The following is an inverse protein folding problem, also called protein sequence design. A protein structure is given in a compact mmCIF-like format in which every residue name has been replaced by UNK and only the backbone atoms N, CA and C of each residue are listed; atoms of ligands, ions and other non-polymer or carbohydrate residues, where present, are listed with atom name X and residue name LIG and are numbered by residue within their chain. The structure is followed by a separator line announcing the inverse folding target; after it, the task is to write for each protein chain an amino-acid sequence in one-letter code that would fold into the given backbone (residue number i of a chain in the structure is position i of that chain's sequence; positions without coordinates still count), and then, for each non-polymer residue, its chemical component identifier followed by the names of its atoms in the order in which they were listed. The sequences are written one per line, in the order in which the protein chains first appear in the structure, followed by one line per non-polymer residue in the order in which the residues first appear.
data_IF_103661846385
#
_entry.id   IF_103661846385
#
_cell.length_a   1.000
_cell.length_b   1.000
_cell.length_c   1.000
_cell.angle_alpha   90.00
_cell.angle_beta   90.00
_cell.angle_gamma   90.00
#
_symmetry.space_group_name_H-M   'P 1'
#
loop_
_entity.id
_entity.type
_entity.pdbx_description
1 polymer ?
#
# COMPACT_ATOMS: atom_id res chain seq x y z
N UNK A 1 8.47 23.99 19.80
CA UNK A 1 7.52 23.80 18.89
C UNK A 1 7.11 22.24 18.95
N UNK A 2 5.33 22.66 19.16
CA UNK A 2 4.77 22.14 19.57
C UNK A 2 4.15 20.91 18.74
N UNK A 3 5.11 19.74 19.50
CA UNK A 3 4.39 18.18 18.22
C UNK A 3 3.33 17.41 18.71
N UNK A 4 2.72 18.22 18.32
CA UNK A 4 0.77 17.62 17.87
C UNK A 4 1.48 16.02 17.39
N UNK A 5 1.28 15.32 18.03
CA UNK A 5 0.89 14.05 18.03
C UNK A 5 -0.15 13.74 17.42
N UNK A 6 -0.25 13.34 16.62
CA UNK A 6 -1.37 12.79 15.68
C UNK A 6 -2.14 11.91 16.39
N UNK A 7 -3.40 11.55 17.01
CA UNK A 7 -3.52 10.71 17.66
C UNK A 7 -3.51 9.65 17.01
N UNK A 8 -3.69 8.65 18.10
CA UNK A 8 -4.19 6.91 17.54
C UNK A 8 -5.76 6.88 17.21
N UNK A 9 -6.09 6.06 15.89
CA UNK A 9 -7.46 6.34 15.50
C UNK A 9 -8.07 5.18 16.54
N UNK A 10 -9.16 5.68 17.65
CA UNK A 10 -10.11 4.74 17.92
C UNK A 10 -11.05 4.23 17.48
N UNK A 11 -11.62 3.76 18.62
CA UNK A 11 -13.20 2.87 17.62
C UNK A 11 -14.20 3.80 17.08
N UNK A 12 -14.26 4.92 17.61
CA UNK A 12 -15.75 5.96 17.45
C UNK A 12 -15.27 6.38 15.65
N UNK A 13 -13.68 6.66 15.24
CA UNK A 13 -13.27 7.07 14.64
C UNK A 13 -13.97 6.56 13.62
N UNK A 14 -14.47 4.89 13.49
CA UNK A 14 -14.86 4.00 12.57
C UNK A 14 -16.79 3.95 12.30
N UNK A 15 -17.26 5.20 13.23
CA UNK A 15 -18.82 4.84 13.24
C UNK A 15 -19.16 5.61 11.77
N UNK A 16 -18.27 6.48 11.37
CA UNK A 16 -18.53 6.93 10.40
C UNK A 16 -18.68 5.94 9.21
N UNK A 17 -19.86 6.36 8.21
CA UNK A 17 -19.66 5.40 6.92
C UNK A 17 -19.14 6.52 5.40
N UNK A 18 -18.13 5.82 5.43
CA UNK A 18 -17.49 6.66 4.00
C UNK A 18 -18.51 6.34 2.60
N UNK A 19 -18.90 7.35 1.95
CA UNK A 19 -19.64 6.72 0.56
C UNK A 19 -18.61 7.19 -0.24
N UNK A 20 -17.44 6.34 -0.51
CA UNK A 20 -16.75 6.10 -1.76
C UNK A 20 -17.52 6.22 -2.94
N UNK A 21 -17.42 7.13 -3.68
CA UNK A 21 -17.55 7.15 -5.22
C UNK A 21 -16.64 6.28 -6.20
N UNK A 22 -17.38 5.35 -7.15
CA UNK A 22 -16.96 4.97 -8.27
C UNK A 22 -17.10 3.12 -8.15
N UNK A 23 -16.53 2.33 -8.96
CA UNK A 23 -16.28 0.98 -8.51
C UNK A 23 -15.37 0.45 -7.89
N UNK A 24 -15.89 -0.30 -6.90
CA UNK A 24 -14.73 -0.94 -5.86
C UNK A 24 -14.32 -2.10 -6.48
N UNK A 25 -12.79 -2.62 -5.90
CA UNK A 25 -12.32 -3.56 -6.29
C UNK A 25 -12.96 -4.85 -6.29
N UNK A 26 -13.92 -5.36 -5.01
CA UNK A 26 -14.32 -6.18 -4.26
C UNK A 26 -15.93 -6.53 -5.12
N UNK A 27 -16.29 -5.37 -5.66
CA UNK A 27 -17.68 -5.67 -6.42
C UNK A 27 -17.62 -7.56 -7.30
N UNK A 28 -16.45 -8.15 -7.74
CA UNK A 28 -16.59 -9.00 -8.19
C UNK A 28 -16.04 -10.40 -7.46
N UNK A 29 -15.13 -9.82 -6.18
CA UNK A 29 -14.43 -10.66 -5.69
C UNK A 29 -15.80 -10.82 -4.18
N UNK A 30 -16.01 -9.58 -3.97
CA UNK A 30 -17.03 -9.73 -2.27
C UNK A 30 -17.57 -8.66 -2.57
N UNK A 31 -18.80 -8.75 -3.14
CA UNK A 31 -19.62 -8.40 -3.22
C UNK A 31 -20.80 -7.89 -2.49
N UNK A 32 -19.96 -7.42 -1.05
CA UNK A 32 -20.41 -7.05 0.32
C UNK A 32 -19.15 -6.12 0.63
N UNK A 33 -19.12 -5.10 0.21
CA UNK A 33 -18.51 -3.81 0.96
C UNK A 33 -19.99 -3.75 1.81
N UNK A 34 -20.33 -4.06 2.75
CA UNK A 34 -21.62 -3.58 3.39
C UNK A 34 -21.36 -2.66 4.06
N UNK A 35 -22.06 -1.63 3.73
CA UNK A 35 -22.05 -0.18 4.37
C UNK A 35 -21.72 0.24 5.86
N UNK A 36 -21.75 -0.80 6.07
CA UNK A 36 -21.57 -0.96 8.06
C UNK A 36 -20.85 -1.63 8.03
N UNK A 37 -20.06 -2.44 7.52
CA UNK A 37 -19.57 -3.75 7.79
C UNK A 37 -17.67 -2.98 8.33
N UNK A 38 -16.80 -2.91 8.97
CA UNK A 38 -15.83 -2.98 9.69
C UNK A 38 -14.61 -3.81 9.33
N UNK A 39 -13.86 -3.98 8.51
CA UNK A 39 -12.96 -5.01 8.14
C UNK A 39 -11.94 -4.96 9.60
N UNK A 40 -11.20 -6.14 9.99
CA UNK A 40 -10.11 -6.55 10.61
C UNK A 40 -8.84 -7.30 9.53
N UNK A 41 -8.37 -7.09 8.88
CA UNK A 41 -7.48 -8.06 8.13
C UNK A 41 -5.84 -7.75 8.81
N UNK A 42 -5.30 -8.90 8.90
CA UNK A 42 -3.96 -9.02 9.12
C UNK A 42 -3.22 -9.37 7.25
N UNK A 43 -2.13 -8.68 7.39
CA UNK A 43 -1.37 -8.63 6.04
C UNK A 43 0.15 -9.11 6.22
N UNK A 44 0.58 -10.24 6.06
CA UNK A 44 1.88 -10.70 6.25
C UNK A 44 2.32 -11.35 5.08
N UNK A 45 3.69 -10.50 4.96
CA UNK A 45 4.62 -10.68 3.85
C UNK A 45 4.98 -12.45 4.08
N UNK A 46 5.07 -13.41 2.93
CA UNK A 46 5.24 -14.34 3.07
C UNK A 46 6.89 -14.62 2.38
N UNK A 47 7.70 -14.75 3.23
CA UNK A 47 9.53 -14.81 3.03
C UNK A 47 9.90 -16.58 2.45
N UNK A 48 8.67 -17.33 2.46
CA UNK A 48 9.39 -18.71 1.98
C UNK A 48 9.33 -18.82 0.23
N UNK A 49 8.56 -17.44 0.15
CA UNK A 49 8.86 -18.24 -1.61
C UNK A 49 9.62 -16.76 -2.24
N UNK A 50 10.69 -16.68 -1.48
CA UNK A 50 11.79 -16.02 -1.74
C UNK A 50 12.89 -16.74 -2.33
N UNK A 51 12.67 -16.25 -3.59
CA UNK A 51 14.06 -15.75 -4.41
C UNK A 51 13.76 -14.30 -5.64
N UNK A 52 12.66 -13.76 -4.97
CA UNK A 52 12.47 -12.03 -5.74
C UNK A 52 11.70 -10.93 -5.64
N UNK A 53 10.49 -11.44 -4.53
CA UNK A 53 9.89 -10.11 -4.33
C UNK A 53 8.52 -10.03 -3.53
N UNK A 54 8.52 -9.19 -2.53
CA UNK A 54 7.46 -8.63 -1.90
C UNK A 54 5.80 -9.32 -2.26
N UNK A 55 5.38 -10.71 -1.45
CA UNK A 55 4.12 -11.10 -1.67
C UNK A 55 3.68 -11.45 -0.54
N UNK A 56 2.16 -10.76 -0.44
CA UNK A 56 1.23 -10.38 1.02
C UNK A 56 0.11 -11.52 0.94
N UNK A 57 0.10 -12.22 1.91
CA UNK A 57 -1.12 -13.29 2.53
C UNK A 57 -1.96 -12.24 3.24
N UNK A 58 -3.17 -12.48 2.65
CA UNK A 58 -3.93 -11.11 3.17
C UNK A 58 -4.98 -12.18 4.32
N UNK A 59 -5.58 -11.93 5.48
CA UNK A 59 -6.48 -13.26 6.07
C UNK A 59 -6.88 -12.12 7.36
N UNK A 60 -8.58 -12.55 7.40
CA UNK A 60 -9.08 -12.14 8.69
C UNK A 60 -8.48 -11.91 10.24
N UNK A 61 -8.67 -11.36 10.73
CA UNK A 61 -8.10 -11.22 12.24
C UNK A 61 -7.84 -12.65 13.19
N UNK A 62 -9.00 -13.58 12.44
CA UNK A 62 -9.25 -14.96 12.93
C UNK A 62 -8.61 -15.67 12.93
N UNK A 63 -8.17 -15.39 11.59
CA UNK A 63 -7.07 -16.75 10.47
C UNK A 63 -7.80 -17.17 9.56
N UNK A 64 -9.37 -16.39 9.15
CA UNK A 64 -9.71 -17.08 7.87
C UNK A 64 -8.82 -16.17 6.72
N UNK A 65 -8.72 -17.04 5.42
CA UNK A 65 -8.32 -16.34 4.45
C UNK A 65 -9.37 -14.71 3.73
N UNK A 66 -8.72 -13.88 3.49
CA UNK A 66 -9.13 -13.05 2.71
C UNK A 66 -9.22 -13.74 1.16
N UNK A 67 -10.48 -13.27 0.36
CA UNK A 67 -10.61 -13.53 -0.67
C UNK A 67 -9.18 -13.39 -1.87
N UNK A 68 -8.67 -12.10 -1.73
CA UNK A 68 -7.37 -11.98 -2.16
C UNK A 68 -5.89 -11.84 -1.89
N UNK A 69 -4.84 -11.69 -2.74
CA UNK A 69 -3.62 -11.90 -1.97
C UNK A 69 -2.65 -10.91 -2.99
N UNK A 70 -1.48 -10.32 -2.72
CA UNK A 70 -0.96 -9.60 -3.26
C UNK A 70 0.53 -10.42 -3.41
N UNK A 71 1.16 -10.10 -4.66
CA UNK A 71 2.50 -11.01 -5.22
C UNK A 71 3.39 -10.20 -5.90
N UNK A 72 4.09 -10.13 -5.85
CA UNK A 72 5.27 -9.09 -6.21
C UNK A 72 5.65 -9.96 -7.09
N UNK A 73 5.59 -9.40 -8.78
CA UNK A 73 6.80 -10.08 -9.52
C UNK A 73 8.27 -8.84 -10.23
N UNK A 74 8.79 -10.16 -10.48
CA UNK A 74 10.16 -9.83 -9.50
C UNK A 74 11.54 -10.22 -11.42
N UNK A 75 11.33 -10.55 -12.08
CA UNK A 75 11.60 -11.26 -13.68
C UNK A 75 11.06 -9.82 -14.88
N UNK A 76 10.62 -8.48 -14.02
CA UNK A 76 10.53 -7.96 -15.51
C UNK A 76 11.08 -6.68 -14.89
N UNK A 77 11.75 -6.20 -15.64
CA UNK A 77 12.29 -4.77 -15.63
C UNK A 77 11.28 -3.33 -14.70
N UNK A 78 10.42 -3.85 -14.33
CA UNK A 78 9.64 -2.84 -13.60
C UNK A 78 8.96 -3.30 -12.48
N UNK A 79 9.43 -3.17 -11.41
CA UNK A 79 8.42 -3.37 -10.03
C UNK A 79 7.25 -3.12 -10.41
N UNK A 80 6.70 -4.90 -10.31
CA UNK A 80 5.55 -4.73 -10.15
C UNK A 80 4.95 -5.42 -8.71
N UNK A 81 3.57 -4.96 -8.44
CA UNK A 81 2.95 -5.82 -7.55
C UNK A 81 1.45 -6.06 -8.36
N UNK A 82 0.95 -7.44 -7.86
CA UNK A 82 -0.49 -8.00 -8.82
C UNK A 82 -1.37 -8.44 -7.42
N UNK A 83 -2.42 -7.61 -7.48
CA UNK A 83 -3.11 -8.41 -6.67
C UNK A 83 -4.33 -9.11 -7.50
N UNK A 84 -4.62 -10.52 -6.68
CA UNK A 84 -5.13 -11.61 -6.96
C UNK A 84 -6.22 -11.91 -6.28
N UNK A 85 -7.31 -12.69 -6.51
CA UNK A 85 -8.64 -13.60 -6.26
C UNK A 85 -7.64 -14.48 -5.07
N UNK A 86 -8.94 -15.56 -4.94
CA UNK A 86 -8.74 -16.45 -4.72
C UNK A 86 -8.60 -18.20 -5.77
N UNK A 87 -9.28 -17.27 -6.93
CA UNK A 87 -9.15 -18.31 -7.84
C UNK A 87 -8.10 -18.18 -8.43
N UNK A 88 -7.19 -17.42 -8.52
CA UNK A 88 -6.11 -16.44 -9.09
C UNK A 88 -5.94 -15.38 -10.17
N UNK A 89 -7.17 -15.12 -10.09
CA UNK A 89 -8.01 -13.80 -11.32
C UNK A 89 -7.23 -12.76 -10.88
N UNK A 90 -6.12 -11.99 -11.89
CA UNK A 90 -5.93 -10.33 -12.14
C UNK A 90 -6.95 -9.10 -11.27
N UNK A 91 -7.31 -8.92 -10.49
CA UNK A 91 -7.87 -7.68 -9.61
C UNK A 91 -7.76 -6.97 -9.93
N UNK A 92 -6.19 -6.03 -9.59
CA UNK A 92 -5.39 -4.98 -9.60
C UNK A 92 -3.68 -5.17 -10.21
N UNK A 93 -3.23 -4.25 -10.34
CA UNK A 93 -2.08 -4.29 -10.79
C UNK A 93 -1.26 -2.84 -10.23
N UNK A 94 -0.72 -2.95 -9.50
CA UNK A 94 0.31 -1.39 -8.86
C UNK A 94 2.01 -1.53 -9.54
N UNK A 95 2.14 -0.73 -10.61
CA UNK A 95 3.20 -0.20 -11.15
C UNK A 95 3.85 0.87 -10.46
N UNK A 96 5.37 0.65 -10.25
CA UNK A 96 6.32 1.77 -9.72
C UNK A 96 6.57 2.57 -11.20
N UNK A 97 6.39 3.91 -11.10
CA UNK A 97 6.81 4.92 -11.71
C UNK A 97 8.15 5.46 -11.53
N UNK A 98 8.79 5.12 -12.33
CA UNK A 98 10.54 6.24 -12.24
C UNK A 98 10.28 7.70 -12.95
N UNK A 99 10.09 8.53 -12.02
CA UNK A 99 10.04 10.04 -12.24
C UNK A 99 11.16 10.28 -11.54
N UNK A 100 12.19 11.37 -12.14
CA UNK A 100 13.32 11.40 -12.09
C UNK A 100 13.99 11.66 -9.83
N UNK A 101 13.00 12.24 -9.27
CA UNK A 101 13.34 12.78 -8.22
C UNK A 101 11.99 12.46 -7.09
N UNK A 102 11.28 11.28 -7.56
CA UNK A 102 10.29 11.31 -6.62
C UNK A 102 9.62 9.67 -7.00
N UNK A 103 9.61 8.68 -5.85
CA UNK A 103 8.86 7.76 -6.39
C UNK A 103 7.09 7.65 -6.64
N UNK A 104 6.88 7.39 -7.60
CA UNK A 104 5.36 7.51 -7.88
C UNK A 104 5.55 5.93 -7.85
N UNK A 105 3.69 5.52 -7.52
CA UNK A 105 3.24 4.18 -7.70
C UNK A 105 2.01 4.44 -8.05
N UNK A 106 1.64 3.68 -9.32
CA UNK A 106 -0.10 3.64 -9.77
C UNK A 106 -0.88 2.48 -10.00
N UNK A 107 -2.04 2.55 -9.07
CA UNK A 107 -2.52 1.74 -9.10
C UNK A 107 -3.72 1.40 -10.18
N UNK A 108 -3.31 0.51 -10.53
CA UNK A 108 -4.59 0.07 -11.85
C UNK A 108 -5.56 -0.85 -11.41
N UNK A 109 -6.83 -0.67 -12.61
CA UNK A 109 -7.89 -2.10 -12.62
C UNK A 109 -7.77 -2.19 -14.06
N UNK A 110 -8.53 -3.67 -14.04
CA UNK A 110 -8.89 -3.93 -15.54
C UNK A 110 -10.06 -3.75 -15.92
N UNK A 111 -10.64 -2.51 -15.43
CA UNK A 111 -11.80 -1.95 -15.93
C UNK A 111 -12.08 -0.33 -15.40
N UNK A 112 -12.41 0.53 -15.99
CA UNK A 112 -12.40 1.49 -16.32
C UNK A 112 -12.70 1.96 -14.95
N UNK A 113 -12.58 3.27 -13.76
CA UNK A 113 -12.58 3.73 -12.71
C UNK A 113 -14.21 4.62 -13.05
N UNK A 114 -13.95 4.99 -13.97
CA UNK A 114 -15.59 6.28 -14.68
C UNK A 114 -15.66 5.77 -15.40
N UNK A 115 -17.34 5.38 -16.12
CA UNK A 115 -17.83 5.27 -17.64
C UNK A 115 -17.33 5.76 -18.74
N UNK A 116 -16.33 6.86 -18.81
CA UNK A 116 -15.75 7.48 -19.44
C UNK A 116 -14.13 7.81 -19.52
N UNK A 117 -13.66 7.28 -18.74
CA UNK A 117 -11.86 6.92 -18.26
C UNK A 117 -11.56 6.49 -19.51
N UNK A 118 -10.59 6.94 -20.26
CA UNK A 118 -10.00 6.33 -21.15
C UNK A 118 -8.60 5.34 -20.44
N UNK A 119 -8.47 4.16 -21.12
CA UNK A 119 -7.12 3.10 -20.79
C UNK A 119 -5.90 4.04 -20.66
N UNK A 120 -4.87 3.51 -19.30
CA UNK A 120 -3.77 4.12 -19.79
C UNK A 120 -2.51 3.59 -20.90
N UNK A 121 -1.53 3.71 -21.14
CA UNK A 121 -0.25 3.25 -22.31
C UNK A 121 -0.46 2.19 -21.28
N UNK A 122 -0.12 1.51 -20.31
CA UNK A 122 0.07 0.36 -19.65
C UNK A 122 -0.45 -0.91 -20.03
N UNK A 123 -0.23 -2.16 -20.07
CA UNK A 123 -1.06 -3.21 -20.61
C UNK A 123 -0.26 -4.65 -19.45
N UNK A 124 -1.20 -5.46 -18.86
CA UNK A 124 -0.65 -7.13 -18.43
C UNK A 124 -2.03 -7.65 -19.30
N UNK A 125 -0.84 -8.52 -19.62
CA UNK A 125 -1.51 -10.10 -20.14
C UNK A 125 -2.32 -9.59 -21.25
N UNK A 126 -1.81 -9.15 -22.02
CA UNK A 126 -2.66 -8.58 -23.25
C UNK A 126 -3.77 -7.45 -22.88
N UNK A 127 -4.33 -7.27 -22.09
CA UNK A 127 -5.28 -6.33 -21.51
C UNK A 127 -5.01 -4.75 -21.17
N UNK A 128 -5.61 -4.35 -21.02
CA UNK A 128 -5.40 -2.34 -21.07
C UNK A 128 -5.70 -2.14 -19.82
N UNK A 129 -5.06 -1.30 -19.10
CA UNK A 129 -4.75 -1.30 -17.68
C UNK A 129 -5.40 0.36 -17.77
N UNK A 130 -6.63 0.26 -16.60
CA UNK A 130 -7.30 1.95 -16.21
C UNK A 130 -6.13 2.84 -14.68
N UNK A 131 -5.65 3.57 -15.04
CA UNK A 131 -5.41 4.48 -13.80
C UNK A 131 -6.76 4.42 -12.73
N UNK A 132 -6.53 3.97 -11.43
CA UNK A 132 -7.48 3.69 -10.57
C UNK A 132 -6.95 5.26 -9.30
N UNK A 133 -6.08 4.85 -9.09
CA UNK A 133 -5.41 5.75 -7.60
C UNK A 133 -3.49 5.95 -8.13
N UNK A 134 -3.41 7.05 -7.84
CA UNK A 134 -1.47 7.33 -7.93
C UNK A 134 -0.99 7.33 -6.90
N UNK A 135 -0.17 7.06 -5.96
CA UNK A 135 0.42 7.01 -4.52
C UNK A 135 1.78 7.80 -4.66
N UNK A 136 1.70 8.71 -4.35
CA UNK A 136 3.01 9.57 -4.18
C UNK A 136 3.17 9.56 -3.00
N UNK A 137 4.66 9.51 -2.28
CA UNK A 137 5.08 10.39 -1.22
C UNK A 137 5.96 12.00 -1.16
N UNK A 138 4.65 12.24 -0.16
CA UNK A 138 5.35 13.98 -0.11
C UNK A 138 6.87 14.49 0.08
N UNK A 139 7.37 15.12 -0.40
CA UNK A 139 8.33 15.64 -0.26
C UNK A 139 8.67 16.09 1.10
N UNK A 140 9.97 15.96 1.99
CA UNK A 140 10.21 16.17 3.18
C UNK A 140 8.89 15.69 3.98
N UNK A 141 7.87 15.07 3.98
CA UNK A 141 6.92 14.61 4.72
C UNK A 141 7.10 13.23 5.19
N UNK A 142 6.59 12.63 6.09
CA UNK A 142 6.10 11.01 6.42
C UNK A 142 4.95 10.75 5.34
N UNK A 143 4.21 12.00 5.36
CA UNK A 143 2.92 11.18 4.47
C UNK A 143 3.01 10.74 3.46
N UNK A 144 2.10 9.79 3.37
CA UNK A 144 1.93 9.42 1.31
C UNK A 144 0.40 10.01 1.05
N UNK A 145 0.23 10.03 -0.13
CA UNK A 145 -0.72 10.28 -0.44
C UNK A 145 -1.38 9.64 -1.56
N UNK A 146 -2.45 8.68 -1.41
CA UNK A 146 -2.96 8.04 -2.73
C UNK A 146 -4.21 8.89 -3.33
N UNK A 147 -4.30 9.50 -4.35
CA UNK A 147 -5.15 10.38 -5.09
C UNK A 147 -5.95 9.41 -5.98
N UNK A 148 -7.02 9.53 -6.20
CA UNK A 148 -7.85 8.47 -6.89
C UNK A 148 -8.33 8.90 -7.96
N UNK A 149 -8.26 8.26 -9.42
CA UNK A 149 -9.15 9.33 -10.65
C UNK A 149 -10.44 9.90 -10.62
N UNK A 150 -11.16 10.10 -9.20
CA UNK A 150 -12.18 10.93 -9.52
C UNK A 150 -11.25 12.24 -8.69
N UNK A 151 -10.15 12.15 -8.03
CA UNK A 151 -9.72 13.51 -7.37
C UNK A 151 -9.75 13.32 -6.10
N UNK A 152 -10.43 12.01 -5.39
CA UNK A 152 -10.63 11.86 -3.59
C UNK A 152 -8.79 11.70 -3.64
N UNK A 153 -8.81 11.99 -2.78
CA UNK A 153 -7.83 11.76 -1.43
C UNK A 153 -7.35 10.84 -0.22
N UNK A 154 -6.55 10.01 -0.36
CA UNK A 154 -6.10 9.53 0.99
C UNK A 154 -5.06 9.80 1.55
N UNK A 155 -4.87 9.49 2.67
CA UNK A 155 -3.67 11.17 3.22
C UNK A 155 -3.45 9.39 4.63
N UNK A 156 -2.13 8.78 4.19
CA UNK A 156 -1.79 7.73 5.06
C UNK A 156 -0.34 8.95 6.01
N UNK A 157 -0.83 9.01 7.10
CA UNK A 157 0.27 9.44 8.45
C UNK A 157 0.80 8.87 9.45
N UNK A 158 1.65 9.13 9.57
CA UNK A 158 2.59 8.32 10.85
C UNK A 158 2.20 8.78 11.66
N UNK A 159 1.49 7.64 12.91
CA UNK A 159 1.18 8.13 14.53
C UNK A 159 1.97 7.59 14.96
N UNK A 160 1.94 7.93 16.69
CA UNK A 160 2.92 7.67 17.72
C UNK A 160 4.35 7.97 18.07
N UNK A 161 4.93 6.83 18.15
CA UNK A 161 6.64 7.16 18.67
C UNK A 161 7.35 7.04 17.28
N UNK A 162 8.24 7.47 17.02
CA UNK A 162 9.23 7.34 16.14
C UNK A 162 9.86 6.15 16.20
N UNK A 163 10.32 5.69 17.37
CA UNK A 163 11.50 4.85 17.58
C UNK A 163 10.06 3.30 17.94
N UNK A 164 9.07 3.36 18.13
CA UNK A 164 7.98 2.08 18.11
C UNK A 164 7.93 1.89 16.96
N UNK A 165 6.49 0.49 17.04
CA UNK A 165 6.04 -0.22 15.96
C UNK A 165 5.47 0.85 15.50
N UNK A 166 5.65 0.72 13.51
CA UNK A 166 5.05 2.01 13.02
C UNK A 166 3.26 1.81 13.07
N UNK A 167 2.70 3.04 13.02
CA UNK A 167 1.26 2.92 13.16
C UNK A 167 1.11 3.90 11.83
N UNK A 168 0.28 3.74 11.39
CA UNK A 168 -0.38 4.48 9.72
C UNK A 168 -1.81 4.75 10.33
N UNK A 169 -2.19 6.22 9.93
CA UNK A 169 -3.48 6.80 10.37
C UNK A 169 -3.45 6.79 8.73
N UNK A 170 -5.06 6.61 8.36
CA UNK A 170 -5.45 6.52 6.98
C UNK A 170 -6.74 7.43 7.11
N UNK A 171 -6.45 8.83 6.09
CA UNK A 171 -8.00 9.59 6.52
C UNK A 171 -8.57 9.50 4.92
N UNK A 172 -9.72 9.60 4.84
CA UNK A 172 -10.43 10.33 3.45
C UNK A 172 -11.29 11.50 3.78
N UNK A 173 -11.36 12.29 3.44
CA UNK A 173 -11.28 13.38 3.23
C UNK A 173 -11.55 14.25 4.80
N UNK A 174 -10.17 14.00 5.46
CA UNK A 174 -9.95 14.67 6.91
C UNK A 174 -10.66 13.58 7.75
N UNK A 175 -11.12 12.40 8.01
CA UNK A 175 -11.82 11.60 8.42
C UNK A 175 -11.38 10.39 8.61
N UNK A 176 -10.88 9.71 9.76
CA UNK A 176 -10.07 8.27 9.61
C UNK A 176 -11.26 7.20 8.78
N UNK A 177 -10.33 6.69 7.73
CA UNK A 177 -11.13 5.96 7.18
C UNK A 177 -10.15 4.29 7.27
N UNK A 178 -9.31 4.11 7.65
CA UNK A 178 -8.17 2.93 7.95
C UNK A 178 -7.41 3.31 8.98
N UNK A 179 -6.49 1.87 9.40
CA UNK A 179 -5.48 2.11 10.57
C UNK A 179 -4.63 1.00 9.88
N UNK A 180 -3.54 1.23 10.04
CA UNK A 180 -2.75 -0.18 9.75
C UNK A 180 -1.36 0.06 11.20
N UNK A 181 -1.31 -0.42 11.47
CA UNK A 181 -0.31 -1.18 12.75
C UNK A 181 0.96 -2.51 11.98
N UNK A 182 2.17 -2.21 12.18
CA UNK A 182 3.13 -3.14 11.94
C UNK A 182 3.37 -3.56 12.83
N UNK A 183 3.17 -4.83 13.21
CA UNK A 183 3.57 -6.00 14.01
C UNK A 183 5.23 -6.46 14.12
N UNK A 184 5.58 -6.00 15.21
CA UNK A 184 7.35 -6.20 15.38
C UNK A 184 6.91 -7.59 15.50
N UNK A 185 6.76 -8.48 15.05
CA UNK A 185 6.97 -9.82 14.97
C UNK A 185 8.91 -10.34 15.00
N UNK A 186 9.66 -9.96 16.26
CA UNK A 186 10.83 -9.95 16.32
C UNK A 186 11.33 -11.59 16.86
N UNK A 187 10.35 -12.75 16.49
CA UNK A 187 10.71 -13.77 16.47
C UNK A 187 10.63 -15.46 15.82
N UNK A 188 10.05 -14.50 14.67
CA UNK A 188 9.62 -15.69 13.93
C UNK A 188 10.45 -15.23 12.19
N UNK A 189 11.17 -15.94 11.19
CA UNK A 189 11.61 -15.79 10.04
C UNK A 189 10.33 -15.51 9.00
N UNK A 190 9.42 -14.60 9.50
CA UNK A 190 7.92 -14.41 9.09
C UNK A 190 7.89 -13.22 8.12
N UNK A 191 9.18 -12.26 7.99
CA UNK A 191 8.32 -11.40 7.06
C UNK A 191 7.56 -9.86 7.60
N UNK A 192 7.30 -8.74 7.64
CA UNK A 192 6.87 -7.76 7.64
C UNK A 192 5.41 -8.13 7.85
N UNK A 193 4.65 -7.86 8.61
CA UNK A 193 3.50 -7.92 9.40
C UNK A 193 2.45 -6.76 8.98
N UNK A 194 1.36 -6.41 8.85
CA UNK A 194 0.35 -5.39 9.06
C UNK A 194 -1.19 -5.40 9.55
N UNK A 195 -1.57 -5.00 11.22
CA UNK A 195 -2.52 -5.37 11.50
C UNK A 195 -3.57 -4.00 10.74
N UNK A 196 -5.17 -4.62 10.66
CA UNK A 196 -5.57 -3.23 9.46
C UNK A 196 -7.07 -3.18 10.55
N UNK A 197 -7.19 -1.96 10.25
CA UNK A 197 -8.66 -1.83 10.68
C UNK A 197 -9.18 -0.54 9.55
N UNK A 198 -10.16 -0.92 8.95
CA UNK A 198 -10.85 -0.31 7.75
C UNK A 198 -12.04 0.06 8.18
N UNK A 199 -12.70 0.91 7.64
CA UNK A 199 -14.06 1.51 8.22
C UNK A 199 -14.91 1.30 7.42
N UNK A 200 -16.39 1.60 7.48
CA UNK A 200 -17.38 1.08 7.04
C UNK A 200 -17.30 2.07 5.31
N UNK A 201 -18.12 1.69 4.26
CA UNK A 201 -17.48 1.90 2.83
C UNK A 201 -16.35 2.15 2.04
N UNK A 202 -15.38 1.91 2.91
CA UNK A 202 -13.89 2.08 2.36
C UNK A 202 -13.52 0.58 1.71
N UNK A 203 -13.06 0.42 0.28
CA UNK A 203 -12.66 -0.78 -0.39
C UNK A 203 -11.52 -1.09 0.63
N UNK A 204 -11.17 -2.39 1.22
CA UNK A 204 -10.93 -3.27 1.41
C UNK A 204 -9.42 -3.46 0.88
N UNK A 205 -9.96 -4.16 -0.35
CA UNK A 205 -8.88 -4.47 -1.47
C UNK A 205 -7.73 -3.22 -1.57
N UNK A 206 -8.45 -1.69 -1.91
CA UNK A 206 -7.48 -0.52 -2.27
C UNK A 206 -7.01 -0.39 -1.01
N UNK A 207 -7.40 -0.18 0.36
CA UNK A 207 -6.55 -0.03 1.12
C UNK A 207 -5.36 -0.95 1.50
N UNK A 208 -5.00 -2.14 1.18
CA UNK A 208 -4.35 -3.35 1.29
C UNK A 208 -3.49 -3.24 0.07
N UNK A 209 -3.34 -3.16 -1.21
CA UNK A 209 -2.39 -2.11 -1.99
C UNK A 209 -2.19 -0.99 -1.76
N UNK A 210 -2.52 0.35 -1.13
CA UNK A 210 -2.13 1.61 -0.35
C UNK A 210 -1.42 1.37 0.41
N UNK A 211 -1.23 0.62 1.24
CA UNK A 211 -0.43 -0.48 2.55
C UNK A 211 1.26 -1.22 2.03
N UNK A 212 0.59 -2.30 1.14
CA UNK A 212 1.62 -2.94 0.31
C UNK A 212 2.73 -1.83 -0.72
N UNK A 213 2.16 -0.94 -1.28
CA UNK A 213 3.03 0.46 -1.60
C UNK A 213 3.29 1.18 -0.67
N UNK A 214 3.03 1.98 -0.18
CA UNK A 214 4.06 2.33 1.18
C UNK A 214 5.00 1.88 1.69
N UNK A 215 4.75 0.23 1.80
CA UNK A 215 5.51 -0.65 2.56
C UNK A 215 6.82 -0.98 1.17
N UNK A 216 6.65 -1.24 0.27
CA UNK A 216 7.43 -1.44 -0.78
C UNK A 216 8.38 0.39 -1.26
N UNK A 217 7.61 1.50 -0.95
CA UNK A 217 8.65 2.77 -1.07
C UNK A 217 9.04 2.95 0.38
N UNK A 218 9.08 2.09 1.50
CA UNK A 218 10.17 2.32 2.61
C UNK A 218 11.32 1.28 2.23
N UNK A 219 10.97 0.11 1.80
CA UNK A 219 11.81 -0.97 1.22
C UNK A 219 12.92 -0.12 0.47
N UNK A 220 12.86 0.28 -0.68
CA UNK A 220 13.47 1.30 -1.67
C UNK A 220 14.56 2.17 -1.15
N UNK A 221 13.53 2.97 -0.17
CA UNK A 221 14.44 3.99 0.32
C UNK A 221 15.76 3.67 1.18
N UNK A 222 15.49 2.37 1.99
CA UNK A 222 16.58 1.99 2.99
C UNK A 222 17.49 1.12 2.24
N UNK A 223 17.47 0.71 1.24
CA UNK A 223 18.16 0.35 -0.41
C UNK A 223 18.87 1.39 -0.95
N UNK A 224 18.57 2.59 -1.50
CA UNK A 224 18.56 3.69 -1.77
C UNK A 224 19.65 4.27 -0.52
N UNK A 225 19.82 4.34 0.68
CA UNK A 225 19.90 5.04 2.26
C UNK A 225 21.78 4.08 2.39
N UNK A 226 21.54 2.74 2.05
CA UNK A 226 22.27 1.62 2.12
C UNK A 226 23.49 1.63 1.17
N UNK A 227 22.87 1.84 -0.24
CA UNK A 227 24.09 2.07 -1.58
C UNK A 227 24.84 3.55 -1.51
N UNK A 228 24.07 4.52 -0.88
CA UNK A 228 24.60 6.14 -1.01
C UNK A 228 25.24 6.23 0.32
N UNK A 229 25.32 5.36 1.74
CA UNK A 229 26.23 5.07 2.88
C UNK A 229 27.64 4.40 2.05
N UNK A 230 27.42 3.10 1.27
CA UNK A 230 27.87 2.62 0.70
C UNK A 230 28.74 3.37 -0.48
N UNK A 231 28.70 4.10 -1.16
CA UNK A 231 29.69 4.85 -2.03
C UNK A 231 30.14 5.99 -1.24
N UNK A 232 29.78 6.31 -0.21
CA UNK A 232 30.27 7.50 0.16
C UNK A 232 31.74 7.10 1.08
N UNK A 233 31.68 6.18 1.62
CA UNK A 233 32.88 5.10 2.29
C UNK A 233 33.83 4.90 1.21
N UNK A 234 33.56 4.15 0.18
CA UNK A 234 34.42 3.58 -1.10
C UNK A 234 34.90 5.43 -1.50
N UNK A 235 34.56 6.18 -1.64
CA UNK A 235 34.85 7.40 -1.81
C UNK A 235 36.15 8.17 -0.81
N UNK A 236 35.77 8.53 0.24
CA UNK A 236 36.35 8.51 1.26
C UNK A 236 37.93 7.69 1.37
N UNK A 237 37.81 6.39 1.34
CA UNK A 237 38.93 5.39 1.90
C UNK A 237 40.07 5.78 0.72
N UNK A 238 39.84 5.81 -0.94
CA UNK A 238 40.04 6.42 -2.03
C UNK A 238 41.14 7.90 -1.94
N UNK A 239 40.17 8.54 -1.21
CA UNK A 239 40.61 9.96 -0.38
C UNK A 239 42.39 9.92 -0.03
N UNK A 240 42.54 8.81 0.89
CA UNK A 240 43.26 8.62 2.12
C UNK A 240 44.39 7.73 1.58
N UNK A 241 44.40 7.13 0.29
CA UNK A 241 45.71 6.74 -0.30
C UNK A 241 46.16 7.71 -1.56
N UNK A 242 45.60 8.76 -1.47
CA UNK A 242 46.88 9.99 -2.30
C UNK A 242 47.18 10.63 -1.39
#
# INVERSE_FOLDING_TARGET
MVHHSTPFPTLRDYEYVHNVTGPIFTDRVMPSSEPQHIYRLRMREKMWTSWSGDSYGIQYRDGTPFEVDIKGQVLTLRDRMILRDSKGNVVGVMLRMFLRLQQTFKIYGLRPFKDSQAPSDQMFEGKALYTWAEVVEKFMSVQRIMTMADGTRYVADQVGSFLGPQHLRLTYNGRVCASARQLNWAADFGGTSWDLTIGPGVDPCLICCFIAVIDEMKENRKNETNLGCALSLLLAGAALEM
#
